data_IF_371215342286
#
_entry.id   IF_371215342286
#
_cell.length_a   1.000
_cell.length_b   1.000
_cell.length_c   1.000
_cell.angle_alpha   90.00
_cell.angle_beta   90.00
_cell.angle_gamma   90.00
#
_symmetry.space_group_name_H-M   'P 1'
#
loop_
_entity.id
_entity.type
_entity.pdbx_description
1 polymer ?
#
# COMPACT_ATOMS: atom_id res chain seq x y z
N UNK A 1 -12.55 1.93 13.69
CA UNK A 1 -11.50 2.08 12.90
C UNK A 1 -11.13 1.20 12.70
N UNK A 2 -9.92 0.92 12.01
CA UNK A 2 -9.42 -0.12 11.86
C UNK A 2 -8.29 -0.71 12.57
N UNK A 3 -8.63 -1.88 13.13
CA UNK A 3 -8.58 -2.61 14.31
C UNK A 3 -6.82 -2.92 13.88
N UNK A 4 -6.37 -3.55 13.05
CA UNK A 4 -4.78 -3.61 13.15
C UNK A 4 -4.63 -3.11 11.18
N UNK A 5 -2.80 -3.04 11.42
CA UNK A 5 -2.22 -3.18 9.98
C UNK A 5 -3.11 -3.59 8.85
N UNK A 6 -2.99 -5.36 8.92
CA UNK A 6 -3.66 -5.73 7.99
C UNK A 6 -4.89 -5.08 7.55
N UNK A 7 -5.74 -5.00 8.84
CA UNK A 7 -7.57 -4.74 7.85
C UNK A 7 -7.09 -2.94 7.78
N UNK A 8 -6.04 -2.61 7.87
CA UNK A 8 -6.00 -1.14 7.26
C UNK A 8 -5.23 -1.27 6.07
N UNK A 9 -4.15 -2.42 5.42
CA UNK A 9 -4.32 -2.53 4.00
C UNK A 9 -4.89 -3.09 3.28
N UNK A 10 -6.32 -4.43 3.94
CA UNK A 10 -7.36 -4.77 2.78
C UNK A 10 -8.31 -3.21 2.73
N UNK A 11 -8.93 -2.44 3.63
CA UNK A 11 -9.45 -1.64 3.16
C UNK A 11 -8.91 -0.62 2.42
N UNK A 12 -7.31 -0.10 2.29
CA UNK A 12 -7.09 0.63 1.34
C UNK A 12 -7.19 0.26 -0.03
N UNK A 13 -6.96 -1.26 0.19
CA UNK A 13 -6.86 -1.74 -1.27
C UNK A 13 -8.12 -2.02 -2.28
N UNK A 14 -8.96 -2.35 -1.41
CA UNK A 14 -9.98 -2.12 -1.29
C UNK A 14 -10.60 -0.75 -2.07
N UNK A 15 -10.56 0.63 -1.53
CA UNK A 15 -10.80 1.34 -1.89
C UNK A 15 -9.47 1.79 -3.02
N UNK A 16 -8.74 1.48 -3.48
CA UNK A 16 -7.79 1.85 -4.75
C UNK A 16 -8.52 0.94 -5.93
N UNK A 17 -9.03 -0.40 -5.79
CA UNK A 17 -9.31 -0.76 -7.03
C UNK A 17 -10.71 -0.49 -6.97
N UNK A 18 -11.47 -0.09 -6.40
CA UNK A 18 -13.02 0.84 -6.45
C UNK A 18 -12.70 1.91 -7.41
N UNK A 19 -11.63 2.89 -6.77
CA UNK A 19 -11.62 4.02 -7.55
C UNK A 19 -10.48 3.95 -8.92
N UNK A 20 -9.77 3.01 -9.04
CA UNK A 20 -9.33 2.43 -10.46
C UNK A 20 -10.16 2.08 -11.08
N UNK A 21 -11.04 1.21 -10.89
CA UNK A 21 -12.18 0.72 -12.07
C UNK A 21 -13.23 2.11 -12.13
N UNK A 22 -13.33 2.87 -11.19
CA UNK A 22 -14.26 3.87 -11.80
C UNK A 22 -13.70 5.29 -12.26
N UNK A 23 -12.25 5.41 -12.45
CA UNK A 23 -11.84 6.62 -12.57
C UNK A 23 -10.65 6.48 -13.39
N UNK A 24 -10.04 5.22 -13.13
CA UNK A 24 -8.80 4.71 -13.79
C UNK A 24 -7.22 4.76 -12.96
N UNK A 25 -6.42 4.25 -13.01
CA UNK A 25 -5.13 4.53 -12.52
C UNK A 25 -4.55 5.67 -12.57
N UNK A 26 -4.34 6.48 -13.54
CA UNK A 26 -4.02 7.89 -13.28
C UNK A 26 -4.66 8.74 -12.50
N UNK A 27 -6.10 8.76 -11.96
CA UNK A 27 -6.67 9.75 -11.05
C UNK A 27 -5.79 9.81 -10.28
N UNK A 28 -5.71 11.04 -9.95
CA UNK A 28 -5.19 11.27 -8.42
C UNK A 28 -5.60 10.80 -7.29
N UNK A 29 -6.90 10.13 -6.87
CA UNK A 29 -7.31 9.50 -5.82
C UNK A 29 -6.66 8.38 -5.61
N UNK A 30 -6.86 7.27 -7.33
CA UNK A 30 -6.13 6.23 -7.20
C UNK A 30 -4.55 6.11 -6.97
N UNK A 31 -4.01 7.30 -7.42
CA UNK A 31 -2.74 7.44 -6.90
C UNK A 31 -2.41 7.52 -5.59
N UNK A 32 -2.76 8.71 -5.11
CA UNK A 32 -2.87 8.31 -3.68
C UNK A 32 -3.07 7.52 -3.00
N UNK A 33 -4.28 6.88 -3.37
CA UNK A 33 -4.80 5.04 -2.48
C UNK A 33 -3.52 4.08 -2.67
N UNK A 34 -2.91 4.61 -3.73
CA UNK A 34 -1.56 3.21 -4.26
C UNK A 34 -0.51 3.66 -3.43
N UNK A 35 -0.21 4.87 -3.35
CA UNK A 35 0.75 5.41 -2.34
C UNK A 35 0.15 5.28 -0.64
N UNK A 36 -0.38 5.71 -0.61
CA UNK A 36 -1.04 4.45 0.70
C UNK A 36 -0.82 3.20 1.20
N UNK A 37 -1.60 2.70 0.29
CA UNK A 37 -1.26 0.92 0.46
C UNK A 37 -0.24 0.56 0.53
N UNK A 38 1.02 0.67 -0.67
CA UNK A 38 2.39 0.86 -0.29
C UNK A 38 2.85 1.22 1.05
N UNK A 39 2.94 2.25 1.55
CA UNK A 39 3.48 2.58 3.24
C UNK A 39 2.69 1.53 4.01
N UNK A 40 1.28 1.25 3.61
CA UNK A 40 0.91 0.19 4.55
C UNK A 40 1.49 -0.98 4.42
N UNK A 41 2.12 -1.63 3.63
CA UNK A 41 2.40 -3.09 3.01
C UNK A 41 3.69 -2.82 3.68
N UNK A 42 4.59 -1.65 3.80
CA UNK A 42 5.67 -1.49 3.86
C UNK A 42 6.18 -1.78 5.68
N UNK A 43 5.11 -1.23 6.59
CA UNK A 43 4.79 -1.20 7.68
C UNK A 43 4.54 -2.64 7.78
N UNK A 44 3.16 -3.37 7.66
CA UNK A 44 3.62 -4.53 7.55
C UNK A 44 4.11 -5.65 7.76
N UNK A 45 5.42 -5.43 6.38
CA UNK A 45 6.22 -6.80 6.19
C UNK A 45 7.45 -6.18 7.61
N UNK A 46 7.98 -4.94 7.77
CA UNK A 46 8.44 -4.85 8.88
C UNK A 46 7.98 -5.13 10.24
N UNK A 47 6.89 -5.50 10.51
CA UNK A 47 6.32 -5.75 11.65
C UNK A 47 6.62 -7.43 11.44
N UNK A 48 6.43 -8.03 10.49
CA UNK A 48 6.37 -9.70 10.58
C UNK A 48 8.25 -10.12 9.60
N UNK A 49 9.15 -9.07 9.62
CA UNK A 49 10.76 -9.40 9.20
C UNK A 49 11.23 -7.90 9.20
N UNK A 50 11.55 -7.13 10.58
CA UNK A 50 12.21 -6.13 10.72
C UNK A 50 13.83 -5.97 10.24
N UNK A 51 14.16 -7.73 9.74
CA UNK A 51 15.49 -7.25 9.17
C UNK A 51 15.17 -7.64 7.50
N UNK A 52 14.29 -7.62 6.88
CA UNK A 52 14.03 -7.13 5.48
C UNK A 52 14.21 -5.56 4.84
N UNK A 53 15.30 -5.24 4.20
CA UNK A 53 15.06 -3.95 3.69
C UNK A 53 13.79 -4.02 2.84
N UNK A 54 13.28 -2.78 3.57
CA UNK A 54 11.75 -1.92 2.70
C UNK A 54 11.66 -2.28 0.99
N UNK A 55 10.48 -2.49 0.46
CA UNK A 55 11.01 -3.02 -1.05
C UNK A 55 11.86 -2.09 -1.37
N UNK A 56 11.20 -0.65 -1.40
CA UNK A 56 11.93 0.42 -2.05
C UNK A 56 12.94 0.37 -2.17
N UNK A 57 13.80 -0.43 -1.36
CA UNK A 57 15.44 -0.69 -1.16
C UNK A 57 16.46 -1.53 -2.15
N UNK A 58 15.34 -2.21 -2.08
CA UNK A 58 15.28 -3.55 -3.10
C UNK A 58 15.53 -2.74 -4.46
N UNK A 59 14.44 -2.58 -4.79
CA UNK A 59 14.15 -2.37 -6.33
C UNK A 59 15.14 -1.00 -6.81
N UNK A 60 15.80 -0.18 -5.80
CA UNK A 60 16.46 0.47 -6.43
C UNK A 60 18.22 -0.03 -6.77
N UNK A 61 18.29 -1.12 -6.62
CA UNK A 61 19.56 -2.11 -6.57
C UNK A 61 20.14 -2.16 -8.12
N UNK A 62 18.97 -1.89 -9.24
CA UNK A 62 19.32 -1.84 -10.73
C UNK A 62 19.81 -1.01 -11.49
#
# INVERSE_FOLDING_TARGET
>A
MPESILEQVELTREKMIKSALENGFGNVNTIRLSKKLDRLLNIYQLKDFPNKPSIDKELMKN
#
